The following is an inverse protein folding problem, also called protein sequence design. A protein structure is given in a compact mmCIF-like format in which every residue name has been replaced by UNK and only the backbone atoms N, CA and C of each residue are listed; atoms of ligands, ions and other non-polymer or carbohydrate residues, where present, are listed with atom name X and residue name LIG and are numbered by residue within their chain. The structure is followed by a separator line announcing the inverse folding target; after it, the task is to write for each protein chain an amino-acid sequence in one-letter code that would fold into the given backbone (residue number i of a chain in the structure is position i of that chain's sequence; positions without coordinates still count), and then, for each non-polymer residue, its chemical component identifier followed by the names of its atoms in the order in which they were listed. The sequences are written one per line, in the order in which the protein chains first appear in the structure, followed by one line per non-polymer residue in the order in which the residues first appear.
data_IF_206410088172
#
_entry.id   IF_206410088172
#
_cell.length_a   1.000
_cell.length_b   1.000
_cell.length_c   1.000
_cell.angle_alpha   90.00
_cell.angle_beta   90.00
_cell.angle_gamma   90.00
#
_symmetry.space_group_name_H-M   'P 1'
#
loop_
_entity.id
_entity.type
_entity.pdbx_description
1 polymer ?
#
# COMPACT_ATOMS: atom_id res chain seq x y z
N UNK A 1 -15.03 -1.87 9.39
CA UNK A 1 -15.37 -1.87 8.19
C UNK A 1 -14.71 -2.79 7.43
N UNK A 2 -15.52 -3.61 6.79
CA UNK A 2 -15.19 -4.81 5.63
C UNK A 2 -15.10 -4.54 4.15
N UNK A 3 -13.94 -5.12 3.69
CA UNK A 3 -13.53 -4.50 2.22
C UNK A 3 -14.52 -4.50 1.50
N UNK A 4 -16.04 -4.92 1.55
CA UNK A 4 -16.53 -4.46 0.11
C UNK A 4 -17.40 -3.14 0.44
N UNK A 5 -17.77 -3.00 1.92
CA UNK A 5 -18.08 -1.72 2.38
C UNK A 5 -16.96 -0.68 1.59
N UNK A 6 -15.67 -0.50 1.91
CA UNK A 6 -14.78 0.25 1.92
C UNK A 6 -15.04 0.47 0.35
N UNK A 7 -15.21 -0.83 -0.48
CA UNK A 7 -15.09 -0.56 -2.10
C UNK A 7 -16.58 0.10 -2.63
N UNK A 8 -17.58 -0.30 -1.99
CA UNK A 8 -18.96 0.78 -1.78
C UNK A 8 -18.91 2.19 -2.01
N UNK A 9 -18.03 2.61 -0.80
CA UNK A 9 -17.95 3.80 0.18
C UNK A 9 -17.09 4.71 -1.22
N UNK A 10 -16.48 4.44 -2.01
CA UNK A 10 -14.65 4.67 -2.90
C UNK A 10 -15.96 4.25 -4.55
N UNK A 11 -16.98 4.08 -4.52
CA UNK A 11 -17.45 3.35 -5.71
C UNK A 11 -16.22 2.56 -6.63
N UNK A 12 -15.42 1.64 -6.34
CA UNK A 12 -14.61 0.54 -6.53
C UNK A 12 -15.43 -0.63 -7.05
N UNK A 13 -15.36 -0.96 -7.47
CA UNK A 13 -15.96 -2.46 -8.42
C UNK A 13 -15.64 -3.62 -7.65
N UNK A 14 -16.89 -4.04 -6.94
CA UNK A 14 -16.29 -5.48 -5.98
C UNK A 14 -15.86 -6.90 -6.63
N UNK A 15 -15.74 -6.88 -7.69
CA UNK A 15 -15.69 -8.14 -8.24
C UNK A 15 -14.01 -8.06 -9.27
N UNK A 16 -13.34 -6.66 -8.84
CA UNK A 16 -11.87 -6.41 -9.52
C UNK A 16 -11.27 -6.25 -8.52
N UNK A 17 -9.51 -6.95 -8.73
CA UNK A 17 -8.58 -7.00 -8.01
C UNK A 17 -8.04 -5.50 -7.59
N UNK A 18 -7.47 -4.70 -6.96
CA UNK A 18 -7.18 -3.20 -6.79
C UNK A 18 -6.50 -3.87 -5.85
N UNK A 19 -4.99 -3.10 -6.49
CA UNK A 19 -4.00 -2.50 -5.93
C UNK A 19 -3.80 -1.11 -5.85
N UNK A 20 -2.74 -0.96 -4.74
CA UNK A 20 -3.00 0.66 -4.22
C UNK A 20 -1.59 1.06 -4.18
N UNK A 21 -0.96 1.72 -4.74
CA UNK A 21 0.34 2.94 -4.91
C UNK A 21 0.75 4.17 -4.45
N UNK A 22 1.32 4.31 -3.24
CA UNK A 22 1.52 5.36 -2.98
C UNK A 22 2.99 5.66 -2.99
N UNK A 23 3.43 7.21 -3.40
CA UNK A 23 4.50 7.76 -2.63
C UNK A 23 4.77 8.76 -1.55
N UNK A 24 3.88 8.22 -0.19
CA UNK A 24 3.36 9.28 0.55
C UNK A 24 3.15 10.30 0.09
N UNK A 25 2.97 11.41 1.56
CA UNK A 25 2.01 12.45 1.38
C UNK A 25 2.93 13.41 0.53
N UNK A 26 4.00 13.75 0.04
CA UNK A 26 4.70 14.92 -1.01
C UNK A 26 4.92 13.89 -2.52
N UNK A 27 4.72 12.89 -2.53
CA UNK A 27 4.69 11.94 -3.67
C UNK A 27 6.18 11.51 -4.39
N UNK A 28 6.53 10.87 -3.91
CA UNK A 28 8.16 10.51 -4.53
C UNK A 28 7.95 10.28 -6.47
N UNK A 29 8.85 10.69 -6.49
CA UNK A 29 8.91 10.05 -8.38
C UNK A 29 9.16 9.43 -8.63
N UNK A 30 9.78 8.37 -7.52
CA UNK A 30 10.41 6.83 -8.13
C UNK A 30 8.90 6.09 -8.50
N UNK A 31 7.63 6.36 -8.30
CA UNK A 31 6.39 5.95 -8.30
C UNK A 31 6.51 5.68 -9.69
N UNK A 32 6.84 6.04 -10.54
CA UNK A 32 6.79 6.09 -12.27
C UNK A 32 7.41 4.72 -12.60
N UNK A 33 8.78 4.38 -11.89
CA UNK A 33 9.29 3.02 -11.95
C UNK A 33 8.80 1.99 -11.59
N UNK A 34 7.86 2.52 -10.41
CA UNK A 34 6.78 1.14 -10.26
C UNK A 34 5.64 1.03 -10.66
N UNK A 35 4.95 2.35 -11.29
CA UNK A 35 4.01 1.95 -12.32
C UNK A 35 4.14 0.98 -13.80
N UNK A 36 5.49 1.64 -14.16
CA UNK A 36 6.01 0.80 -15.22
C UNK A 36 6.30 -0.66 -14.87
N UNK A 37 6.84 -1.00 -13.88
CA UNK A 37 6.97 -2.54 -13.12
C UNK A 37 5.88 -3.35 -13.43
N UNK A 38 4.51 -2.34 -13.18
CA UNK A 38 3.58 -3.15 -12.84
C UNK A 38 2.57 -3.41 -14.01
N UNK A 39 2.73 -2.91 -15.54
CA UNK A 39 2.20 -2.71 -16.73
C UNK A 39 2.20 -4.39 -17.26
N UNK A 40 3.19 -4.76 -17.63
CA UNK A 40 2.86 -6.43 -17.79
C UNK A 40 1.88 -6.95 -16.52
N UNK A 41 1.64 -7.34 -15.35
CA UNK A 41 0.78 -7.39 -14.48
C UNK A 41 -0.39 -7.03 -14.84
N UNK A 42 -0.67 -5.80 -15.03
CA UNK A 42 -2.23 -5.23 -15.41
C UNK A 42 -2.61 -5.51 -16.86
N UNK A 43 -1.53 -5.97 -17.53
CA UNK A 43 -2.17 -5.95 -19.19
C UNK A 43 -2.41 -7.58 -18.68
N UNK A 44 -1.54 -8.63 -18.26
CA UNK A 44 -1.98 -10.01 -18.12
C UNK A 44 -3.70 -10.03 -17.49
N UNK A 45 -3.51 -9.35 -16.33
CA UNK A 45 -4.80 -9.15 -15.57
C UNK A 45 -5.87 -8.01 -15.42
N UNK A 46 -6.54 -8.07 -16.85
CA UNK A 46 -7.92 -7.24 -17.14
C UNK A 46 -8.73 -6.65 -15.89
N UNK A 47 -8.89 -7.78 -15.19
CA UNK A 47 -9.80 -7.48 -13.48
C UNK A 47 -9.08 -7.24 -12.83
N UNK A 48 -7.79 -6.54 -12.83
CA UNK A 48 -6.79 -5.81 -12.04
C UNK A 48 -7.17 -4.09 -12.40
N UNK A 49 -7.24 -3.62 -11.21
CA UNK A 49 -6.71 -1.76 -11.44
C UNK A 49 -5.83 -0.97 -10.44
N UNK A 50 -5.27 -0.41 -10.52
CA UNK A 50 -4.10 0.33 -10.28
C UNK A 50 -4.43 1.91 -9.69
N UNK A 51 -4.92 2.05 -8.18
CA UNK A 51 -5.09 3.02 -8.02
C UNK A 51 -3.77 3.84 -7.61
N UNK A 52 -3.33 5.17 -7.62
CA UNK A 52 -2.22 5.67 -7.54
C UNK A 52 -2.39 6.85 -6.44
N UNK A 53 -2.05 7.46 -5.72
CA UNK A 53 -1.63 8.77 -4.75
C UNK A 53 -0.69 9.27 -5.06
N UNK A 54 -0.78 10.15 -5.70
CA UNK A 54 0.32 11.02 -6.14
C UNK A 54 0.99 11.75 -5.02
N UNK A 55 -0.03 12.40 -3.64
CA UNK A 55 0.22 13.44 -2.80
C UNK A 55 -0.18 14.73 -3.43
N UNK A 56 0.94 15.29 -2.83
CA UNK A 56 1.20 17.20 -3.68
C UNK A 56 1.85 17.27 -4.47
N UNK A 57 2.44 15.81 -5.09
CA UNK A 57 2.90 16.39 -6.48
C UNK A 57 2.02 16.18 -7.80
N UNK A 58 1.87 17.52 -8.57
CA UNK A 58 0.90 17.36 -9.55
C UNK A 58 1.82 17.13 -10.56
N UNK A 59 3.23 17.29 -10.79
CA UNK A 59 4.07 17.26 -11.66
C UNK A 59 3.99 15.29 -11.56
N UNK A 60 3.65 14.40 -10.95
CA UNK A 60 4.00 13.24 -10.89
C UNK A 60 2.38 13.08 -11.20
N UNK A 61 1.09 13.45 -10.74
CA UNK A 61 -0.12 13.28 -11.50
C UNK A 61 -0.43 13.43 -12.58
N UNK A 62 0.14 14.30 -13.20
CA UNK A 62 0.17 15.35 -14.40
C UNK A 62 0.87 13.79 -15.19
N UNK A 63 2.00 13.40 -14.78
CA UNK A 63 2.51 12.20 -15.40
C UNK A 63 2.40 11.14 -15.57
N UNK A 64 1.32 10.89 -14.68
CA UNK A 64 0.53 9.23 -14.35
C UNK A 64 -0.53 9.63 -15.57
N UNK A 65 -1.47 10.49 -15.05
CA UNK A 65 -2.67 10.66 -16.31
C UNK A 65 -1.92 10.58 -17.62
N UNK A 66 -1.27 11.21 -18.10
CA UNK A 66 -1.12 11.32 -19.24
C UNK A 66 -0.06 10.62 -19.74
N UNK A 67 0.66 9.73 -19.09
CA UNK A 67 1.50 8.09 -19.85
C UNK A 67 0.65 7.22 -19.76
N UNK A 68 -0.09 6.85 -18.71
CA UNK A 68 -0.74 5.35 -18.47
C UNK A 68 -2.05 5.21 -18.07
N UNK A 69 -3.24 6.47 -18.41
CA UNK A 69 -4.51 6.12 -18.00
C UNK A 69 -5.65 5.58 -19.19
N UNK A 70 -4.64 5.43 -20.33
CA UNK A 70 -5.33 4.82 -21.85
C UNK A 70 -6.06 3.69 -22.08
N UNK A 71 -5.60 2.81 -20.51
CA UNK A 71 -5.96 1.62 -20.42
C UNK A 71 -7.26 1.29 -19.23
N UNK A 72 -7.60 2.84 -19.10
CA UNK A 72 -8.80 2.12 -17.80
C UNK A 72 -8.28 2.10 -17.27
N UNK A 73 -7.17 0.92 -16.65
CA UNK A 73 -6.88 0.43 -15.11
C UNK A 73 -6.23 1.44 -14.44
N UNK A 74 -5.63 2.14 -14.75
CA UNK A 74 -5.02 3.41 -13.38
C UNK A 74 -5.46 4.13 -13.44
N UNK A 75 -6.03 4.65 -12.02
CA UNK A 75 -6.16 5.73 -11.71
C UNK A 75 -5.66 6.41 -10.57
N UNK A 76 -5.01 7.81 -11.31
CA UNK A 76 -4.22 8.86 -10.40
C UNK A 76 -4.83 9.72 -9.33
N UNK A 77 -4.78 9.44 -8.21
CA UNK A 77 -5.52 10.87 -7.61
C UNK A 77 -4.24 11.52 -6.48
N UNK A 78 -4.86 12.70 -6.34
CA UNK A 78 -3.94 13.34 -5.45
C UNK A 78 -3.99 13.24 -4.23
N UNK A 79 -3.91 14.18 -3.65
CA UNK A 79 -4.10 13.16 -1.55
C UNK A 79 -5.55 12.66 -1.47
N UNK A 80 -6.10 12.14 -0.29
CA UNK A 80 -6.49 11.71 0.15
C UNK A 80 -7.46 12.09 1.70
N UNK A 81 -8.08 11.97 2.21
CA UNK A 81 -8.54 11.88 3.50
C UNK A 81 -9.13 10.54 4.13
N UNK A 82 -9.51 9.99 2.66
CA UNK A 82 -10.05 8.57 2.59
C UNK A 82 -8.99 6.98 2.97
N UNK A 83 -7.38 7.42 3.17
CA UNK A 83 -6.63 6.38 3.58
C UNK A 83 -6.86 5.14 3.61
N UNK A 84 -7.89 5.33 5.09
CA UNK A 84 -8.17 3.80 5.62
C UNK A 84 -9.05 3.30 4.91
N UNK A 85 -9.86 3.91 3.71
CA UNK A 85 -10.80 3.07 3.27
C UNK A 85 -10.39 2.53 1.91
N UNK A 86 -9.00 3.15 1.35
CA UNK A 86 -8.35 2.91 0.26
C UNK A 86 -7.50 1.36 1.07
N UNK A 87 -7.32 1.69 1.87
CA UNK A 87 -6.10 0.33 2.33
C UNK A 87 -7.06 -0.56 2.44
N UNK A 88 -8.44 -0.44 2.84
CA UNK A 88 -9.33 -1.58 3.63
C UNK A 88 -9.79 -2.32 1.83
N UNK A 89 -9.96 -1.31 1.16
CA UNK A 89 -10.71 -1.41 -0.08
C UNK A 89 -9.57 -2.46 -0.79
N UNK A 90 -8.40 -2.57 -0.72
CA UNK A 90 -7.17 -2.83 -1.98
C UNK A 90 -6.60 -4.17 -1.39
N UNK A 91 -6.44 -4.86 -2.53
CA UNK A 91 -5.89 -6.86 -2.40
C UNK A 91 -4.17 -6.20 -1.96
N UNK A 92 -3.57 -5.53 -2.31
CA UNK A 92 -2.20 -4.79 -2.11
C UNK A 92 -1.62 -3.51 -2.21
N UNK A 93 -1.10 -3.20 -0.79
CA UNK A 93 -0.52 -1.72 -0.97
C UNK A 93 0.98 -1.71 -1.43
N UNK A 94 1.32 -1.11 -2.27
CA UNK A 94 3.07 -0.80 -2.61
C UNK A 94 3.15 0.25 -1.91
N UNK A 95 4.05 0.53 -1.45
CA UNK A 95 4.39 2.23 -0.85
C UNK A 95 5.83 1.93 -0.43
N UNK A 96 6.27 3.45 -0.05
CA UNK A 96 7.63 3.92 0.41
C UNK A 96 7.35 2.99 2.10
N UNK A 97 8.33 2.40 2.84
CA UNK A 97 8.27 2.03 4.24
C UNK A 97 8.28 2.85 5.01
N UNK A 98 7.55 3.80 5.03
CA UNK A 98 7.07 5.42 6.08
C UNK A 98 6.47 4.57 7.28
N UNK A 99 6.79 4.80 8.61
CA UNK A 99 5.87 4.17 9.57
C UNK A 99 4.87 4.34 9.69
N UNK A 100 4.05 5.61 9.35
CA UNK A 100 2.49 5.62 9.62
C UNK A 100 2.10 5.01 8.50
N UNK A 101 2.07 4.81 7.44
CA UNK A 101 1.63 4.56 5.75
C UNK A 101 2.27 2.48 6.21
N UNK A 102 2.90 2.50 6.28
CA UNK A 102 3.10 0.97 7.04
C UNK A 102 2.58 0.41 8.32
N UNK A 103 2.54 0.80 9.29
CA UNK A 103 1.66 0.57 10.02
C UNK A 103 -0.02 0.42 9.74
N UNK A 104 -0.60 1.58 9.30
CA UNK A 104 -1.53 1.36 8.90
C UNK A 104 -1.87 0.07 8.07
N UNK A 105 -1.15 0.07 7.21
CA UNK A 105 -1.64 -0.77 6.34
C UNK A 105 -1.49 -2.21 6.95
N UNK A 106 -0.67 -2.22 7.74
CA UNK A 106 -0.64 -3.66 8.71
C UNK A 106 -1.44 -3.86 9.80
N UNK A 107 -2.26 -2.49 10.14
CA UNK A 107 -3.37 -2.44 10.92
C UNK A 107 -4.62 -2.84 10.26
N UNK A 108 -4.82 -2.33 8.73
CA UNK A 108 -5.97 -2.71 8.44
C UNK A 108 -6.25 -4.22 7.20
N UNK A 109 -4.87 -4.67 7.60
CA UNK A 109 -4.73 -6.28 7.26
C UNK A 109 -4.65 -6.15 6.19
N UNK A 110 -3.77 -5.61 5.27
CA UNK A 110 -3.12 -5.49 4.01
C UNK A 110 -2.13 -5.60 3.62
N UNK A 111 -1.83 -6.61 2.61
CA UNK A 111 -0.42 -6.73 2.23
C UNK A 111 0.01 -5.92 1.23
N UNK A 112 1.02 -6.41 2.06
CA UNK A 112 2.38 -4.96 2.23
C UNK A 112 3.55 -5.41 1.32
N UNK A 113 4.31 -4.48 0.23
CA UNK A 113 4.82 -4.32 -0.35
C UNK A 113 6.14 -2.96 -0.31
N UNK A 114 7.10 -2.94 0.15
CA UNK A 114 7.84 -2.20 0.05
C UNK A 114 8.65 -1.52 -0.78
N UNK A 115 8.75 -0.43 -1.04
CA UNK A 115 9.99 -0.25 -2.68
C UNK A 115 10.57 0.80 -1.99
N UNK A 116 11.29 1.37 -2.93
CA UNK A 116 12.31 2.57 -3.05
C UNK A 116 12.13 3.00 -1.75
N UNK A 117 13.08 2.46 -0.21
CA UNK A 117 13.18 2.94 1.02
C UNK A 117 14.43 4.26 0.82
N UNK A 118 14.02 5.50 1.58
CA UNK A 118 15.11 6.31 1.53
C UNK A 118 16.23 6.06 2.76
N UNK A 119 17.61 6.27 2.66
CA UNK A 119 18.64 5.26 3.44
C UNK A 119 18.37 6.32 5.00
N UNK A 120 18.43 5.12 5.91
CA UNK A 120 17.83 5.69 7.67
C UNK A 120 16.69 5.07 7.95
N UNK A 121 15.88 5.75 8.17
CA UNK A 121 14.79 5.67 8.73
C UNK A 121 13.81 4.66 8.11
N UNK A 122 13.58 4.62 6.92
CA UNK A 122 12.84 3.93 5.66
C UNK A 122 13.73 3.09 5.83
N UNK A 123 14.74 2.66 5.30
CA UNK A 123 15.35 1.05 5.42
C UNK A 123 15.27 0.56 6.81
N UNK A 124 15.34 0.91 7.99
CA UNK A 124 15.05 0.20 8.80
C UNK A 124 13.73 0.09 9.06
N UNK A 125 12.80 0.96 8.64
CA UNK A 125 11.04 0.17 8.67
C UNK A 125 11.15 -0.97 7.83
N UNK A 126 11.70 -1.18 6.57
CA UNK A 126 11.61 -2.29 5.88
C UNK A 126 11.82 -3.71 6.31
N UNK A 127 13.02 -3.23 6.98
CA UNK A 127 13.83 -4.37 7.18
C UNK A 127 13.03 -5.02 8.47
N UNK A 128 12.94 -4.26 9.26
CA UNK A 128 11.84 -4.54 9.94
C UNK A 128 10.42 -5.34 10.33
N UNK A 129 9.79 -4.44 9.09
CA UNK A 129 8.62 -5.88 8.46
C UNK A 129 8.82 -6.71 7.60
N UNK A 130 9.84 -6.40 6.86
CA UNK A 130 10.39 -8.03 6.07
C UNK A 130 11.40 -8.90 7.22
N UNK A 131 11.60 -8.87 8.15
CA UNK A 131 11.95 -10.06 9.12
C UNK A 131 10.74 -10.45 10.03
N UNK A 132 9.78 -9.59 9.97
CA UNK A 132 8.04 -9.67 10.96
C UNK A 132 7.55 -10.69 10.07
N UNK A 133 7.83 -10.37 8.42
CA UNK A 133 6.97 -11.50 7.25
C UNK A 133 5.79 -10.52 7.48
N UNK A 134 5.70 -9.19 7.95
CA UNK A 134 4.44 -8.63 7.67
C UNK A 134 4.53 -7.37 6.41
N UNK A 135 5.56 -7.62 5.72
CA UNK A 135 5.67 -6.66 4.44
C UNK A 135 6.89 -7.30 3.30
N UNK A 136 7.02 -7.29 2.13
CA UNK A 136 7.76 -7.52 0.86
C UNK A 136 8.23 -6.62 0.87
N UNK A 137 9.49 -6.68 1.37
CA UNK A 137 11.10 -5.80 0.80
C UNK A 137 11.27 -5.81 -0.69
N UNK A 138 11.45 -5.19 -1.17
CA UNK A 138 12.21 -4.98 -3.25
C UNK A 138 13.22 -4.13 -2.55
N UNK A 139 14.21 -4.54 -3.73
CA UNK A 139 15.47 -4.01 -3.28
C UNK A 139 15.21 -3.29 -4.89
N UNK A 140 15.21 -3.64 -5.44
CA UNK A 140 14.81 -3.04 -7.31
C UNK A 140 13.87 -3.38 -7.43
N UNK A 141 12.86 -2.09 -7.99
CA UNK A 141 11.42 -1.65 -7.81
C UNK A 141 11.09 -2.47 -9.48
N UNK A 142 12.38 -2.02 -10.06
CA UNK A 142 12.19 -2.65 -11.84
C UNK A 142 12.07 -3.88 -11.87
N UNK A 143 13.08 -4.60 -10.99
CA UNK A 143 12.88 -6.52 -11.34
C UNK A 143 12.28 -7.41 -10.42
N UNK A 144 11.29 -6.74 -9.53
CA UNK A 144 11.38 -7.52 -8.11
C UNK A 144 9.55 -6.82 -7.95
N UNK A 145 9.01 -5.75 -8.32
CA UNK A 145 7.86 -5.44 -8.28
C UNK A 145 6.78 -6.33 -8.54
N UNK A 146 7.55 -6.58 -9.83
CA UNK A 146 6.42 -7.73 -9.98
C UNK A 146 5.72 -9.30 -9.49
N UNK A 147 7.40 -9.46 -9.52
CA UNK A 147 6.99 -10.69 -8.68
C UNK A 147 6.47 -10.97 -7.45
N UNK A 148 6.91 -9.69 -6.84
CA UNK A 148 6.67 -9.35 -5.32
C UNK A 148 5.10 -9.44 -5.25
N UNK A 149 4.00 -8.81 -6.10
CA UNK A 149 3.00 -8.63 -6.49
C UNK A 149 2.41 -9.88 -6.97
N UNK A 150 2.67 -10.66 -7.89
CA UNK A 150 2.37 -11.84 -8.19
C UNK A 150 2.10 -13.07 -7.11
N UNK A 151 2.99 -12.82 -6.01
CA UNK A 151 3.53 -13.91 -5.07
C UNK A 151 2.21 -13.30 -4.37
N UNK A 152 1.73 -11.95 -3.67
CA UNK A 152 1.06 -11.64 -3.07
C UNK A 152 -0.15 -11.60 -3.71
N UNK A 153 -0.70 -11.94 -4.73
CA UNK A 153 -1.99 -12.62 -5.35
C UNK A 153 -2.29 -13.84 -4.90
N UNK A 154 -1.45 -14.36 -4.70
CA UNK A 154 -1.87 -16.02 -4.23
C UNK A 154 -2.28 -16.12 -2.71
N UNK A 155 -3.84 -16.35 -2.64
CA UNK A 155 -4.45 -16.59 -1.77
C UNK A 155 -3.90 -16.85 -0.30
N UNK A 156 -3.30 -17.88 -0.28
CA UNK A 156 -2.38 -18.63 0.95
C UNK A 156 -1.42 -17.32 1.78
N UNK A 157 -0.14 -17.15 0.20
CA UNK A 157 0.26 -15.99 0.54
C UNK A 157 0.14 -14.33 1.49
N UNK A 158 -1.13 -14.03 1.14
CA UNK A 158 -1.76 -13.04 1.52
C UNK A 158 -2.53 -13.12 3.00
N UNK A 159 -2.68 -13.85 3.36
CA UNK A 159 -3.17 -14.34 4.31
C UNK A 159 -2.57 -14.72 5.43
N UNK A 160 -1.40 -15.66 4.90
CA UNK A 160 -0.05 -15.77 5.67
C UNK A 160 0.37 -14.52 6.28
N UNK A 161 0.90 -13.39 5.64
CA UNK A 161 0.88 -11.94 5.56
C UNK A 161 -0.05 -11.65 6.66
N UNK A 162 -0.91 -11.13 6.38
CA UNK A 162 -2.57 -10.68 7.41
C UNK A 162 -2.36 -11.40 8.62
N UNK A 163 -2.17 -12.96 8.75
CA UNK A 163 -2.73 -13.29 10.31
C UNK A 163 -0.64 -12.93 11.19
N UNK A 164 0.12 -12.53 9.86
CA UNK A 164 1.02 -12.02 10.84
C UNK A 164 1.00 -10.31 11.47
N UNK A 165 0.66 -9.90 10.33
CA UNK A 165 0.41 -8.59 10.58
C UNK A 165 -0.75 -8.32 11.88
N UNK A 166 -1.62 -9.32 11.76
CA UNK A 166 -2.29 -9.56 13.05
C UNK A 166 -1.90 -9.48 14.36
N UNK A 167 -0.59 -10.55 14.53
CA UNK A 167 0.02 -10.85 15.78
C UNK A 167 1.05 -9.62 16.25
N UNK A 168 1.61 -9.00 15.36
CA UNK A 168 2.80 -8.00 15.25
C UNK A 168 2.46 -6.37 15.67
N UNK A 169 1.44 -6.10 14.94
CA UNK A 169 1.01 -4.94 15.19
C UNK A 169 -0.66 -4.52 15.89
N UNK A 170 -0.32 -3.89 17.06
CA UNK A 170 -1.48 -3.73 18.18
C UNK A 170 -1.97 -2.94 17.61
N UNK A 171 -3.18 -2.94 17.41
CA UNK A 171 -4.58 -1.80 16.80
C UNK A 171 -5.18 -1.28 17.99
N UNK A 172 -5.21 -1.49 18.91
CA UNK A 172 -5.53 -0.60 20.21
C UNK A 172 -4.14 0.26 20.60
N UNK A 173 -3.21 0.26 20.10
CA UNK A 173 -2.36 1.15 20.31
C UNK A 173 -2.53 2.52 21.56
N UNK A 174 -3.02 3.51 20.19
CA UNK A 174 -3.89 4.60 20.93
C UNK A 174 -4.79 4.53 22.25
N UNK A 175 -5.52 3.36 22.48
CA UNK A 175 -5.69 3.58 23.54
C UNK A 175 -5.08 3.04 24.45
N UNK A 176 -4.08 2.26 24.16
CA UNK A 176 -3.35 1.52 25.44
C UNK A 176 -1.98 2.54 25.75
N UNK A 177 -1.81 3.53 24.78
CA UNK A 177 -1.43 4.84 25.42
C UNK A 177 -2.01 5.79 26.08
N UNK A 178 -3.15 5.80 25.99
CA UNK A 178 -4.06 6.95 26.63
C UNK A 178 -3.90 5.90 27.94
N UNK A 179 -4.51 4.77 28.20
CA UNK A 179 -4.49 4.10 29.96
C UNK A 179 -3.03 4.38 30.19
N UNK A 180 -2.07 4.26 29.61
CA UNK A 180 -0.36 4.33 29.86
C UNK A 180 -0.42 5.68 30.38
N UNK A 181 -0.60 6.86 29.79
CA UNK A 181 -0.38 7.81 30.26
C UNK A 181 -1.41 8.58 31.37
N UNK A 182 -2.58 8.27 31.34
CA UNK A 182 -3.66 8.14 32.69
C UNK A 182 -2.66 7.40 33.60
N UNK A 183 -2.39 6.89 33.82
CA UNK A 183 -1.54 5.76 35.06
C UNK A 183 -0.60 6.71 35.42
N UNK A 184 0.58 7.41 34.15
CA UNK A 184 1.57 8.03 34.83
C UNK A 184 1.29 9.39 35.49
N UNK A 185 0.07 9.99 35.43
CA UNK A 185 -0.82 11.08 35.59
C UNK A 185 -0.69 11.67 36.58
N UNK A 186 -1.42 10.38 37.59
CA UNK A 186 -1.29 9.93 38.82
C UNK A 186 -0.76 10.26 39.71
#
# INVERSE_FOLDING_TARGET
ITKDRAREALNLPKDRRTLLLSGGSMGAGSIINAVRALLPYLKQNANCDLSILCGSNEALFDSVETEFTKNGQIMPMRSTNKMALYLKASDVFISKPGGLSSTESAAAGVPLVHISPIPGCESRNAEFFAKEGIAVKVENTETELLSAVERLSEPGNAEEMRKRQRAVINQNAAIDICELLETVAQ
#
